data_IF_072230020178
#
_entry.id   IF_072230020178
#
_cell.length_a   1.000
_cell.length_b   1.000
_cell.length_c   1.000
_cell.angle_alpha   90.00
_cell.angle_beta   90.00
_cell.angle_gamma   90.00
#
_symmetry.space_group_name_H-M   'P 1'
#
loop_
_entity.id
_entity.type
_entity.pdbx_description
1 polymer ?
#
# COMPACT_ATOMS: atom_id res chain seq x y z
N UNK A 1 13.44 12.99 -4.63
CA UNK A 1 12.65 12.39 -5.29
C UNK A 1 11.35 12.48 -6.90
N UNK A 2 10.69 11.81 -7.35
CA UNK A 2 9.99 12.20 -8.15
C UNK A 2 8.69 12.01 -7.62
N UNK A 3 7.98 13.39 -7.90
CA UNK A 3 6.51 13.43 -7.53
C UNK A 3 5.73 12.82 -8.13
N UNK A 4 4.55 12.66 -7.21
CA UNK A 4 3.18 11.13 -7.86
C UNK A 4 2.45 12.26 -7.78
N UNK A 5 1.77 12.39 -9.17
CA UNK A 5 0.08 13.14 -9.57
C UNK A 5 -0.70 12.16 -8.78
N UNK A 6 -1.81 12.82 -8.66
CA UNK A 6 -3.04 12.51 -8.14
C UNK A 6 -3.40 11.31 -8.77
N UNK A 7 -4.30 9.90 -7.85
CA UNK A 7 -4.67 9.17 -8.30
C UNK A 7 -5.64 8.85 -7.66
N UNK A 8 -6.90 8.45 -8.20
CA UNK A 8 -8.26 8.17 -7.49
C UNK A 8 -7.80 6.24 -6.92
N UNK A 9 -7.91 6.28 -5.77
CA UNK A 9 -8.39 5.08 -5.06
C UNK A 9 -9.60 4.57 -5.20
N UNK A 10 -9.93 3.31 -5.28
CA UNK A 10 -11.26 2.79 -5.27
C UNK A 10 -10.98 2.02 -3.95
N UNK A 11 -11.84 2.08 -2.88
CA UNK A 11 -11.62 0.73 -1.70
C UNK A 11 -12.82 -0.79 -2.42
N UNK A 12 -12.59 -1.70 -1.50
CA UNK A 12 -13.30 -3.32 -1.89
C UNK A 12 -14.63 -3.31 -2.31
N UNK A 13 -15.75 -1.49 -2.44
CA UNK A 13 -16.73 -1.27 -2.06
C UNK A 13 -16.90 -0.41 -3.56
N UNK A 14 -15.57 0.21 -3.86
CA UNK A 14 -15.83 0.94 -5.45
C UNK A 14 -16.07 2.37 -5.22
N UNK A 15 -15.80 3.07 -3.99
CA UNK A 15 -16.10 4.41 -3.19
C UNK A 15 -14.41 4.87 -3.94
N UNK A 16 -14.68 5.94 -4.35
CA UNK A 16 -13.51 6.92 -4.76
C UNK A 16 -13.12 7.74 -3.54
N UNK A 17 -11.60 7.61 -3.73
CA UNK A 17 -10.94 8.78 -2.96
C UNK A 17 -9.53 8.98 -3.58
N UNK A 18 -9.86 10.28 -3.19
CA UNK A 18 -8.58 11.04 -4.03
C UNK A 18 -6.91 10.58 -3.18
N UNK A 19 -5.86 10.13 -3.93
CA UNK A 19 -4.53 9.66 -3.18
C UNK A 19 -4.01 10.84 -2.53
N UNK A 20 -3.90 11.60 -3.11
CA UNK A 20 -3.96 12.86 -2.25
C UNK A 20 -3.75 13.33 -1.03
N UNK A 21 -5.34 12.73 -0.41
CA UNK A 21 -5.50 13.03 0.80
C UNK A 21 -4.21 11.61 2.05
N UNK A 22 -3.96 11.16 1.54
CA UNK A 22 -2.89 10.83 2.20
C UNK A 22 -1.15 11.14 1.59
N UNK A 23 -1.06 11.07 0.29
CA UNK A 23 0.34 11.70 -0.12
C UNK A 23 0.64 12.89 -0.12
N UNK A 24 -0.23 13.93 -0.28
CA UNK A 24 0.27 15.34 -0.01
C UNK A 24 -0.18 15.85 1.57
N UNK A 25 0.29 14.83 2.52
CA UNK A 25 0.38 14.99 3.85
C UNK A 25 1.66 15.60 4.11
N UNK A 26 1.49 15.98 5.68
CA UNK A 26 3.18 16.30 6.27
C UNK A 26 3.88 14.85 6.79
N UNK A 27 2.66 13.84 7.29
CA UNK A 27 2.71 12.80 7.62
C UNK A 27 3.06 11.94 6.42
N UNK A 28 4.34 11.04 6.44
CA UNK A 28 4.54 10.23 5.50
C UNK A 28 3.31 8.80 5.45
N UNK A 29 3.59 8.59 4.09
CA UNK A 29 2.59 7.43 3.73
C UNK A 29 3.90 6.17 3.43
N UNK A 30 3.36 5.11 3.82
CA UNK A 30 3.38 3.89 3.75
C UNK A 30 2.69 3.44 2.82
N UNK A 31 2.94 3.31 1.81
CA UNK A 31 2.15 2.58 0.11
C UNK A 31 2.93 1.48 -0.23
N UNK A 32 1.72 0.48 -0.19
CA UNK A 32 1.94 -0.87 -0.44
C UNK A 32 1.04 -1.40 -1.68
N UNK A 33 1.37 -1.64 -2.34
CA UNK A 33 0.92 -2.39 -3.87
C UNK A 33 1.38 -4.37 -3.86
N UNK A 34 0.38 -4.86 -3.22
CA UNK A 34 0.47 -6.14 -3.26
C UNK A 34 -0.98 -7.28 -4.32
N UNK A 35 -0.65 -8.40 -3.62
CA UNK A 35 -1.71 -9.38 -3.94
C UNK A 35 -1.73 -10.10 -3.57
N UNK A 36 -3.22 -10.78 -3.11
CA UNK A 36 -3.73 -12.21 -2.06
C UNK A 36 -3.01 -13.13 -2.84
N UNK A 37 -2.33 -13.55 -4.29
CA UNK A 37 -2.27 -14.53 -4.45
C UNK A 37 -0.81 -14.58 -4.51
N UNK A 38 -0.35 -13.54 -3.85
CA UNK A 38 2.04 -13.43 -3.54
C UNK A 38 2.35 -14.09 -2.34
N UNK A 39 2.88 -14.84 -2.54
CA UNK A 39 3.11 -15.20 -0.62
C UNK A 39 4.15 -14.79 -0.49
N UNK A 40 5.14 -13.57 -1.08
CA UNK A 40 5.80 -12.40 -0.41
C UNK A 40 5.44 -11.78 0.16
N UNK A 41 3.56 -11.30 -0.15
CA UNK A 41 3.29 -10.42 0.14
C UNK A 41 2.29 -10.63 1.48
N UNK A 42 2.13 -12.34 1.72
CA UNK A 42 1.58 -13.04 3.32
C UNK A 42 2.64 -12.99 4.03
N UNK A 43 3.92 -13.03 3.73
CA UNK A 43 4.74 -12.75 4.78
C UNK A 43 4.80 -11.17 4.92
N UNK A 44 5.05 -10.39 3.93
CA UNK A 44 4.86 -8.80 4.70
C UNK A 44 4.00 -8.41 5.36
N UNK A 45 2.48 -8.12 4.91
CA UNK A 45 1.41 -8.40 5.08
C UNK A 45 1.21 -7.94 6.86
N UNK A 46 1.26 -9.34 7.34
CA UNK A 46 1.57 -9.22 8.67
C UNK A 46 1.93 -8.23 9.73
N UNK A 47 3.54 -7.89 8.92
CA UNK A 47 4.53 -6.63 9.35
C UNK A 47 3.77 -5.72 9.22
N UNK A 48 3.01 -5.06 7.95
CA UNK A 48 2.57 -3.93 7.97
C UNK A 48 1.50 -4.05 8.67
N UNK A 49 0.64 -4.24 9.05
CA UNK A 49 -0.41 -4.31 10.20
C UNK A 49 0.47 -4.15 11.12
N UNK A 50 1.10 -4.84 12.08
CA UNK A 50 1.93 -4.84 13.27
C UNK A 50 2.56 -3.02 13.14
N UNK A 51 3.04 -2.44 12.00
CA UNK A 51 3.51 -1.78 11.87
C UNK A 51 2.66 -0.01 11.62
N UNK A 52 1.97 -0.49 10.99
CA UNK A 52 0.14 0.21 11.44
C UNK A 52 -0.43 0.25 12.69
N UNK A 53 -0.70 -0.61 13.71
CA UNK A 53 -0.79 -0.45 15.06
C UNK A 53 -0.03 -0.03 15.47
N UNK A 54 1.18 0.45 15.76
CA UNK A 54 2.01 1.09 16.14
C UNK A 54 2.50 2.49 15.71
N UNK A 55 1.93 2.77 14.67
CA UNK A 55 2.80 3.65 14.04
C UNK A 55 1.41 5.15 13.64
N UNK A 56 0.15 4.75 14.22
CA UNK A 56 -1.16 5.39 13.10
C UNK A 56 -1.09 6.93 13.24
N UNK A 57 -0.35 7.19 14.44
CA UNK A 57 -0.25 8.52 15.13
C UNK A 57 0.51 9.29 13.47
N UNK A 58 1.72 8.70 13.25
CA UNK A 58 3.02 9.53 12.56
C UNK A 58 2.78 8.93 11.26
N UNK A 59 1.93 8.12 10.90
CA UNK A 59 2.68 7.54 9.74
C UNK A 59 0.72 6.70 8.81
N UNK A 60 0.57 7.21 7.71
CA UNK A 60 -0.60 7.11 7.29
C UNK A 60 0.11 5.50 6.36
N UNK A 61 -0.70 4.57 6.22
CA UNK A 61 -0.47 3.18 5.71
C UNK A 61 -1.75 3.14 4.38
N UNK A 62 -1.52 2.98 3.63
CA UNK A 62 -2.15 2.46 2.14
C UNK A 62 -1.89 1.41 1.67
N UNK A 63 -2.79 0.56 1.53
CA UNK A 63 -2.45 -0.96 0.60
C UNK A 63 -3.43 -1.19 -0.47
N UNK A 64 -2.95 -1.27 -1.33
CA UNK A 64 -3.39 -1.64 -3.03
C UNK A 64 -3.48 -2.75 -3.41
N UNK A 65 -4.37 -3.87 -3.92
CA UNK A 65 -4.41 -4.84 -4.02
C UNK A 65 -4.58 -4.54 -5.39
N UNK A 66 -3.28 -5.32 -6.46
CA UNK A 66 -3.61 -5.56 -7.86
C UNK A 66 -4.93 -6.56 -8.60
N UNK A 67 -5.21 -6.07 -9.52
CA UNK A 67 -6.10 -6.73 -9.97
C UNK A 67 -5.32 -8.25 -10.94
N UNK A 68 -4.69 -8.24 -11.59
CA UNK A 68 -3.70 -8.87 -12.27
C UNK A 68 -4.12 -10.15 -11.24
N UNK A 69 -4.25 -11.37 -11.98
CA UNK A 69 -4.51 -12.82 -12.06
C UNK A 69 -5.73 -12.68 -10.48
N UNK A 70 -6.48 -11.95 -10.25
CA UNK A 70 -7.00 -11.72 -8.98
C UNK A 70 -8.89 -11.38 -9.41
N UNK A 71 -9.30 -11.70 -8.33
CA UNK A 71 -10.91 -11.01 -7.94
C UNK A 71 -11.00 -10.50 -6.85
N UNK A 72 -12.06 -9.36 -6.45
CA UNK A 72 -12.21 -8.61 -5.97
C UNK A 72 -12.69 -9.39 -4.53
N UNK A 73 -13.28 -10.55 -5.02
CA UNK A 73 -13.39 -11.68 -3.57
C UNK A 73 -12.44 -11.73 -3.25
N UNK A 74 -11.40 -12.35 -4.23
CA UNK A 74 -10.50 -13.31 -3.02
C UNK A 74 -9.52 -12.09 -2.30
N UNK A 75 -9.24 -11.10 -3.27
CA UNK A 75 -8.57 -9.90 -2.21
C UNK A 75 -9.04 -9.95 -0.92
N UNK A 76 -10.71 -9.54 -1.28
CA UNK A 76 -11.86 -8.82 0.24
C UNK A 76 -11.28 -10.57 1.05
N UNK A 77 -11.74 -11.49 0.93
CA UNK A 77 -11.61 -12.79 1.29
C UNK A 77 -10.60 -12.83 2.57
N UNK A 78 -8.98 -12.53 1.41
CA UNK A 78 -7.96 -12.26 2.07
C UNK A 78 -7.70 -11.11 3.23
N UNK A 79 -8.14 -10.48 3.06
CA UNK A 79 -7.96 -8.88 3.85
C UNK A 79 -8.71 -9.35 5.31
N UNK A 80 -10.22 -10.12 5.16
CA UNK A 80 -11.16 -10.35 6.41
C UNK A 80 -10.38 -11.52 6.97
N UNK A 81 -9.79 -12.59 6.08
CA UNK A 81 -9.28 -13.65 6.87
C UNK A 81 -8.50 -13.45 8.19
N UNK A 82 -7.54 -12.38 7.21
CA UNK A 82 -6.46 -11.84 7.83
C UNK A 82 -6.33 -10.77 9.25
N UNK A 83 -7.60 -10.46 9.31
CA UNK A 83 -7.88 -9.07 10.13
C UNK A 83 -7.10 -7.51 9.99
N UNK A 84 -7.26 -7.70 8.36
CA UNK A 84 -6.08 -6.39 8.24
C UNK A 84 -7.09 -5.58 8.33
N UNK A 85 -6.32 -4.28 9.24
CA UNK A 85 -7.56 -3.23 9.63
C UNK A 85 -7.03 -1.84 8.89
N UNK A 86 -5.35 -1.63 8.51
CA UNK A 86 -5.09 -1.10 7.55
C UNK A 86 -6.13 -0.64 6.08
N UNK A 87 -6.04 0.56 5.90
CA UNK A 87 -6.69 1.10 4.51
C UNK A 87 -6.14 0.04 3.39
N UNK A 88 -7.33 -0.29 2.53
CA UNK A 88 -7.10 -1.01 1.17
C UNK A 88 -7.72 -0.70 0.10
N UNK A 89 -7.41 -0.95 -0.81
CA UNK A 89 -8.00 -0.38 -2.36
C UNK A 89 -7.61 -1.92 -3.03
N UNK A 90 -8.73 -1.21 -3.94
CA UNK A 90 -8.54 -2.85 -5.54
C UNK A 90 -8.35 -1.61 -6.76
N UNK A 91 -6.81 -1.89 -7.40
CA UNK A 91 -7.01 -1.38 -8.67
C UNK A 91 -7.17 -2.22 -9.95
N UNK A 92 -8.84 -1.38 -9.83
CA UNK A 92 -9.82 -2.37 -11.00
C UNK A 92 -9.39 -2.26 -12.35
N UNK A 93 -8.46 -0.55 -12.13
CA UNK A 93 -8.81 -0.70 -13.51
C UNK A 93 -7.21 -0.65 -14.02
N UNK A 94 -6.23 -1.15 -12.80
CA UNK A 94 -4.52 -1.07 -13.68
C UNK A 94 -4.05 0.32 -13.46
N UNK A 95 -4.84 1.41 -12.80
CA UNK A 95 -4.38 2.98 -12.94
C UNK A 95 -2.85 2.41 -11.92
N UNK A 96 -3.36 1.94 -10.86
CA UNK A 96 -2.39 2.04 -10.04
C UNK A 96 -0.51 1.25 -10.64
N UNK A 97 -0.92 -0.04 -11.06
CA UNK A 97 0.15 -0.81 -11.54
C UNK A 97 0.83 0.21 -13.17
N UNK A 98 -0.13 0.47 -13.69
CA UNK A 98 0.62 0.98 -14.80
C UNK A 98 1.30 2.91 -14.27
N UNK A 99 0.23 3.32 -13.54
CA UNK A 99 1.37 4.55 -13.17
C UNK A 99 2.04 4.47 -12.22
N UNK A 100 2.13 3.30 -11.63
CA UNK A 100 4.01 3.29 -10.32
C UNK A 100 4.78 2.34 -11.65
N UNK A 101 4.13 1.82 -12.58
CA UNK A 101 5.40 1.04 -13.23
C UNK A 101 5.66 -0.40 -12.52
N UNK A 102 4.80 -0.93 -11.77
CA UNK A 102 4.89 -2.13 -10.83
C UNK A 102 5.03 -3.33 -11.69
N UNK A 103 6.53 -3.97 -11.57
CA UNK A 103 6.61 -4.61 -12.14
C UNK A 103 6.55 -6.27 -11.55
N UNK A 104 6.50 -6.19 -10.21
CA UNK A 104 6.49 -7.04 -9.09
C UNK A 104 5.48 -6.37 -8.02
N UNK A 105 5.47 -8.02 -6.86
CA UNK A 105 4.76 -7.37 -5.56
C UNK A 105 5.12 -8.06 -4.70
N UNK A 106 5.53 -7.99 -3.31
CA UNK A 106 5.13 -6.19 -3.06
C UNK A 106 6.11 -5.32 -3.59
N UNK A 107 5.25 -3.88 -3.34
CA UNK A 107 6.05 -2.43 -3.64
C UNK A 107 6.31 -2.35 -3.17
N UNK A 108 6.68 -1.41 -2.50
CA UNK A 108 6.90 -0.25 -1.48
C UNK A 108 7.24 1.11 -1.46
N UNK A 109 6.52 1.86 -1.30
CA UNK A 109 7.22 3.94 -1.46
C UNK A 109 6.85 4.45 -0.27
N UNK A 110 7.71 4.83 0.06
CA UNK A 110 7.17 6.29 1.19
C UNK A 110 7.12 7.27 0.59
N UNK A 111 6.19 7.68 0.75
CA UNK A 111 5.91 9.57 -0.14
C UNK A 111 5.38 10.12 1.18
N UNK A 112 5.61 11.81 0.82
CA UNK A 112 5.48 12.82 1.66
C UNK A 112 5.42 13.92 1.00
N UNK A 113 3.86 14.71 1.46
CA UNK A 113 4.01 15.80 0.54
C UNK A 113 4.03 15.66 -1.54
N UNK A 114 3.85 14.64 -1.47
CA UNK A 114 3.21 14.09 -3.05
C UNK A 114 4.62 13.49 -3.71
N UNK A 115 6.01 13.24 -2.69
CA UNK A 115 7.21 13.44 -3.49
C UNK A 115 7.70 12.01 -2.75
N UNK A 116 8.35 11.17 -3.76
CA UNK A 116 8.90 9.56 -3.30
C UNK A 116 10.22 10.09 -2.45
N UNK A 117 9.92 9.55 -1.66
CA UNK A 117 11.67 9.38 -0.35
C UNK A 117 11.86 8.21 -0.42
N UNK A 118 11.60 6.87 -0.75
CA UNK A 118 12.01 6.05 -0.35
C UNK A 118 11.28 5.02 -1.06
N UNK A 119 12.30 4.05 -1.59
CA UNK A 119 11.37 2.32 -2.90
C UNK A 119 11.94 1.46 -1.64
N UNK A 120 11.34 0.69 -1.88
CA UNK A 120 11.52 -1.14 -1.53
C UNK A 120 10.57 -1.77 -2.58
N UNK A 121 11.36 -3.02 -3.16
CA UNK A 121 10.86 -3.57 -3.97
C UNK A 121 11.23 -4.57 -3.23
N UNK A 122 10.20 -5.47 -3.00
CA UNK A 122 10.13 -7.02 -2.45
C UNK A 122 9.67 -6.85 -0.62
N UNK A 123 9.67 -8.25 -0.52
CA UNK A 123 9.31 -8.59 1.13
C UNK A 123 10.13 -7.15 2.01
N UNK A 124 9.44 -6.87 2.93
CA UNK A 124 9.84 -6.11 4.22
C UNK A 124 9.50 -6.61 5.61
N UNK A 125 10.48 -6.47 6.51
CA UNK A 125 10.35 -7.10 7.62
C UNK A 125 9.42 -5.89 8.28
N UNK A 126 9.45 -6.11 10.02
CA UNK A 126 9.00 -4.94 11.05
C UNK A 126 10.03 -3.57 10.73
N UNK A 127 11.21 -4.84 11.22
CA UNK A 127 12.59 -3.78 11.79
C UNK A 127 12.84 -3.23 10.03
N UNK A 128 12.58 -3.64 8.86
CA UNK A 128 13.33 -2.57 7.90
C UNK A 128 11.54 -1.55 7.80
N UNK A 129 10.59 -1.67 7.96
CA UNK A 129 9.25 -0.75 7.80
C UNK A 129 10.21 0.32 8.98
N UNK A 130 10.14 -0.22 9.78
CA UNK A 130 10.24 0.85 10.79
C UNK A 130 11.81 1.99 11.22
N UNK A 131 13.18 1.47 9.99
CA UNK A 131 13.75 2.18 9.64
C UNK A 131 13.81 3.13 8.45
N UNK A 132 12.38 2.53 7.77
CA UNK A 132 12.01 3.32 6.30
C UNK A 132 11.71 4.92 7.05
N UNK A 133 10.94 4.48 8.24
CA UNK A 133 10.17 5.81 8.82
C UNK A 133 11.02 6.36 9.75
N UNK A 134 12.43 5.89 10.27
CA UNK A 134 12.89 6.46 11.61
C UNK A 134 12.92 7.86 11.31
N UNK A 135 12.94 9.00 10.61
CA UNK A 135 13.15 10.16 11.04
C UNK A 135 12.16 10.97 11.21
#
# INVERSE_FOLDING_TARGET
GSKVPNFELKDFRAQKVKSRKFFNSNKPTLFVVAAEWCPDCHEELPAVQKFYDENKDRVNVVVVFISNRSSLLDARKFVESNKYTFPVFYDFDKSIVNGFKVKGVPFNLKIRKSVIEDISEGTMTLDGLNEMFMD
#
